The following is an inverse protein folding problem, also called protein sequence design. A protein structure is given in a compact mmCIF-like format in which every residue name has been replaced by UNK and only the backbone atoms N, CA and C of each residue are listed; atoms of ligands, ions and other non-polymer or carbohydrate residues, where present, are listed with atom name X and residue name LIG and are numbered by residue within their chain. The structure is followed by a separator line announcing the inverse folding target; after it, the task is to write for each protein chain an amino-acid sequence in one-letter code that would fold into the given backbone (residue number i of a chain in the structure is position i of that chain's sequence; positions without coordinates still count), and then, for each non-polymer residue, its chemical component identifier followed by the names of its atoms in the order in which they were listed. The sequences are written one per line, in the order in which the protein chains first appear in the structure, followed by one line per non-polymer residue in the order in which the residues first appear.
data_IF_582058715279
#
_entry.id   IF_582058715279
#
_cell.length_a   1.000
_cell.length_b   1.000
_cell.length_c   1.000
_cell.angle_alpha   90.00
_cell.angle_beta   90.00
_cell.angle_gamma   90.00
#
_symmetry.space_group_name_H-M   'P 1'
#
loop_
_entity.id
_entity.type
_entity.pdbx_description
1 polymer ?
#
# COMPACT_ATOMS: atom_id res chain seq x y z
N UNK A 1 7.12 -16.46 -8.54
CA UNK A 1 6.60 -16.13 -9.37
C UNK A 1 5.84 -14.91 -9.85
N UNK A 2 5.76 -14.67 -10.83
CA UNK A 2 5.61 -13.11 -11.42
C UNK A 2 4.00 -12.89 -10.63
N UNK A 3 4.07 -11.48 -10.13
CA UNK A 3 2.49 -11.35 -9.68
C UNK A 3 1.70 -11.07 -10.73
N UNK A 4 1.01 -11.93 -10.46
CA UNK A 4 -0.64 -11.69 -11.77
C UNK A 4 -0.92 -10.06 -11.14
N UNK A 5 -0.93 -9.50 -12.39
CA UNK A 5 -1.53 -7.71 -12.06
C UNK A 5 -3.13 -7.96 -11.93
N UNK A 6 -4.16 -7.53 -11.32
CA UNK A 6 -5.17 -7.42 -10.98
C UNK A 6 -5.31 -5.48 -11.58
N UNK A 7 -7.11 -5.27 -12.08
CA UNK A 7 -7.66 -4.03 -12.07
C UNK A 7 -7.92 -3.38 -11.00
N UNK A 8 -7.94 -4.54 -10.16
CA UNK A 8 -8.55 -4.23 -8.44
C UNK A 8 -7.07 -3.71 -7.35
N UNK A 9 -5.96 -4.24 -8.44
CA UNK A 9 -4.73 -3.78 -7.28
C UNK A 9 -4.54 -2.43 -7.92
N UNK A 10 -4.26 -2.40 -9.46
CA UNK A 10 -4.42 -1.22 -9.85
C UNK A 10 -4.91 0.34 -9.13
N UNK A 11 -6.28 -0.08 -9.10
CA UNK A 11 -7.26 1.23 -8.34
C UNK A 11 -7.34 1.32 -6.80
N UNK A 12 -6.63 -0.20 -6.09
CA UNK A 12 -6.09 0.31 -4.64
C UNK A 12 -4.86 0.37 -4.56
N UNK A 13 -3.88 1.21 -5.49
CA UNK A 13 -2.72 1.57 -5.45
C UNK A 13 -2.38 3.03 -4.68
N UNK A 14 -3.60 4.25 -5.32
CA UNK A 14 -3.43 5.38 -4.61
C UNK A 14 -4.03 5.23 -3.46
N UNK A 15 -4.90 4.15 -2.92
CA UNK A 15 -4.90 4.06 -1.14
C UNK A 15 -4.30 3.53 -0.38
N UNK A 16 -3.09 2.28 -0.97
CA UNK A 16 -2.22 2.06 -0.74
C UNK A 16 -1.00 2.62 -0.56
N UNK A 17 -0.81 3.78 -1.22
CA UNK A 17 0.32 4.36 -1.41
C UNK A 17 0.14 5.28 0.05
N UNK A 18 -0.92 6.01 0.46
CA UNK A 18 -1.30 6.78 1.16
C UNK A 18 -1.37 6.13 2.58
N UNK A 19 -1.73 5.16 2.67
CA UNK A 19 -1.33 4.09 4.24
C UNK A 19 -0.28 3.73 4.30
N UNK A 20 0.24 3.31 3.51
CA UNK A 20 1.98 3.40 3.65
C UNK A 20 3.03 4.19 4.90
N UNK A 21 3.02 5.75 4.74
CA UNK A 21 3.51 6.46 5.77
C UNK A 21 2.65 6.48 6.97
N UNK A 22 1.17 6.23 7.29
CA UNK A 22 0.26 6.58 8.17
C UNK A 22 1.15 5.18 8.89
N UNK A 23 0.95 4.32 8.63
CA UNK A 23 1.60 2.54 9.36
C UNK A 23 2.87 2.78 9.48
N UNK A 24 4.03 3.75 8.79
CA UNK A 24 5.41 3.90 9.38
C UNK A 24 5.27 5.17 10.14
N UNK A 25 4.15 5.98 10.21
CA UNK A 25 4.38 7.14 11.67
C UNK A 25 3.59 5.99 12.59
N UNK A 26 2.67 5.51 12.91
CA UNK A 26 2.20 4.55 13.71
C UNK A 26 3.02 3.35 14.46
N UNK A 27 3.99 2.73 13.46
CA UNK A 27 5.15 1.99 13.98
C UNK A 27 6.13 2.58 14.87
N UNK A 28 6.17 4.31 14.17
CA UNK A 28 7.14 4.64 15.20
C UNK A 28 6.58 5.33 16.89
N UNK A 29 5.50 5.75 16.57
CA UNK A 29 4.57 5.88 17.55
C UNK A 29 4.99 4.85 18.45
N UNK A 30 4.32 3.33 18.44
CA UNK A 30 4.29 2.21 18.58
C UNK A 30 6.02 1.96 20.01
N UNK A 31 6.83 2.81 19.03
CA UNK A 31 8.55 2.11 19.27
C UNK A 31 8.75 3.52 20.30
N UNK A 32 8.43 4.56 20.30
CA UNK A 32 8.60 5.90 20.96
C UNK A 32 8.22 6.14 21.48
N UNK A 33 6.83 5.90 21.69
CA UNK A 33 6.02 6.02 22.92
C UNK A 33 5.18 5.15 24.15
N UNK A 34 4.48 5.26 25.22
CA UNK A 34 4.44 4.30 25.96
C UNK A 34 2.97 3.27 25.21
N UNK A 35 2.44 4.11 24.14
CA UNK A 35 1.28 3.14 22.67
C UNK A 35 1.34 1.88 22.37
N UNK A 36 3.17 1.42 22.56
CA UNK A 36 3.58 0.02 22.25
C UNK A 36 3.68 -0.39 24.02
N UNK A 37 3.44 -0.08 24.69
CA UNK A 37 3.30 -0.63 26.37
C UNK A 37 1.99 -2.04 26.02
N UNK A 38 2.21 -3.34 26.13
CA UNK A 38 1.19 -3.82 26.78
C UNK A 38 1.70 -4.24 28.04
N UNK A 39 0.42 -5.20 28.82
CA UNK A 39 0.45 -5.59 29.79
C UNK A 39 0.41 -7.33 30.00
N UNK A 40 1.21 -8.01 30.97
CA UNK A 40 1.28 -9.51 31.06
C UNK A 40 0.98 -9.66 32.42
N UNK A 41 0.01 -10.63 32.80
CA UNK A 41 0.05 -10.80 34.33
C UNK A 41 0.90 -12.65 34.54
N UNK A 42 2.05 -12.25 35.41
CA UNK A 42 3.09 -13.43 35.61
C UNK A 42 2.40 -13.78 37.18
N UNK A 43 2.23 -15.12 37.37
CA UNK A 43 2.39 -15.76 38.84
C UNK A 43 3.70 -15.38 38.98
N UNK A 44 3.94 -14.71 40.14
CA UNK A 44 5.12 -14.36 41.36
C UNK A 44 4.75 -15.59 42.30
N UNK A 45 6.06 -17.03 42.41
CA UNK A 45 5.80 -17.73 43.31
C UNK A 45 6.76 -17.98 44.23
N UNK A 46 7.63 -16.88 44.71
CA UNK A 46 8.57 -16.73 45.30
C UNK A 46 8.63 -17.24 46.75
N UNK A 47 6.96 -17.04 47.43
CA UNK A 47 6.76 -17.15 48.89
C UNK A 47 5.83 -18.64 49.26
N UNK A 48 5.18 -19.12 48.55
CA UNK A 48 4.27 -20.24 48.38
C UNK A 48 3.37 -19.59 48.31
N UNK A 49 2.43 -18.52 48.00
CA UNK A 49 1.23 -18.24 47.45
C UNK A 49 1.50 -17.39 46.15
N UNK A 50 0.78 -17.65 45.30
CA UNK A 50 0.67 -17.57 44.01
C UNK A 50 -0.01 -16.08 43.82
N UNK A 51 0.63 -14.79 43.64
CA UNK A 51 -0.05 -13.70 43.66
C UNK A 51 0.32 -13.68 42.16
N UNK A 52 -1.18 -13.29 41.58
CA UNK A 52 -0.69 -12.59 40.10
C UNK A 52 -0.18 -10.97 39.92
N UNK A 53 1.05 -10.49 39.65
CA UNK A 53 1.34 -9.39 39.08
C UNK A 53 1.53 -9.15 37.64
N UNK A 54 1.17 -7.47 37.52
CA UNK A 54 0.98 -7.19 35.98
C UNK A 54 2.44 -6.39 36.05
N UNK A 55 2.70 -7.14 35.02
CA UNK A 55 4.47 -6.66 34.43
C UNK A 55 3.78 -5.67 33.11
N UNK A 56 4.65 -4.35 33.01
CA UNK A 56 4.41 -3.76 32.10
C UNK A 56 5.18 -4.05 31.13
N UNK A 57 5.67 -3.92 29.66
CA UNK A 57 6.42 -4.53 29.22
C UNK A 57 6.28 -4.12 27.41
N UNK A 58 7.16 -3.93 26.52
CA UNK A 58 6.80 -3.65 25.18
C UNK A 58 6.29 -4.84 24.18
N UNK A 59 4.81 -4.65 23.79
CA UNK A 59 4.35 -5.00 23.10
C UNK A 59 4.80 -5.72 21.37
N UNK A 60 5.98 -6.58 21.57
CA UNK A 60 7.04 -6.98 20.31
C UNK A 60 6.23 -7.68 19.22
N UNK A 61 5.17 -8.75 19.68
CA UNK A 61 4.43 -9.62 18.60
C UNK A 61 2.98 -8.11 17.96
N UNK A 62 3.00 -7.49 19.00
CA UNK A 62 1.75 -6.38 17.95
C UNK A 62 2.76 -5.78 17.56
N UNK A 63 4.06 -5.35 17.62
CA UNK A 63 4.69 -4.74 16.81
C UNK A 63 5.17 -5.18 15.58
N UNK A 64 5.72 -6.28 15.53
CA UNK A 64 5.95 -7.17 14.67
C UNK A 64 4.97 -7.48 13.77
N UNK A 65 4.19 -7.86 14.12
CA UNK A 65 2.61 -8.16 13.07
C UNK A 65 2.42 -7.08 12.07
N UNK A 66 2.60 -5.68 12.64
CA UNK A 66 2.16 -4.53 11.93
C UNK A 66 3.47 -3.95 11.35
N UNK A 67 4.53 -4.44 11.52
CA UNK A 67 5.86 -4.51 10.55
C UNK A 67 5.28 -4.71 9.53
N UNK A 68 5.48 -6.21 9.42
CA UNK A 68 5.20 -7.17 8.32
C UNK A 68 4.17 -6.80 7.46
N UNK A 69 2.96 -6.62 8.07
CA UNK A 69 1.67 -5.63 7.19
C UNK A 69 2.17 -4.82 6.51
N UNK A 70 2.81 -3.53 6.78
CA UNK A 70 3.72 -2.59 6.32
C UNK A 70 4.27 -3.17 5.18
N UNK A 71 5.84 -4.16 5.76
CA UNK A 71 6.35 -4.32 4.26
C UNK A 71 5.63 -5.27 3.24
N UNK A 72 4.44 -5.76 3.42
CA UNK A 72 3.84 -6.28 2.25
C UNK A 72 2.85 -5.22 1.55
N UNK A 73 2.59 -4.33 2.48
CA UNK A 73 1.65 -3.42 1.28
C UNK A 73 3.07 -2.48 0.71
N UNK A 74 4.80 -2.32 1.31
CA UNK A 74 5.68 -1.28 0.38
C UNK A 74 6.00 -2.45 -0.61
N UNK A 75 5.84 -4.11 -0.32
CA UNK A 75 6.36 -4.77 -1.64
C UNK A 75 4.92 -4.98 -2.69
N UNK A 76 4.13 -4.53 -2.48
CA UNK A 76 2.61 -4.71 -3.02
C UNK A 76 2.66 -3.65 -4.14
N UNK A 77 3.04 -2.04 -3.26
CA UNK A 77 3.27 -0.94 -3.99
C UNK A 77 4.39 -1.32 -4.93
N UNK A 78 5.60 -1.59 -4.77
CA UNK A 78 6.59 -1.67 -5.89
C UNK A 78 6.44 -2.45 -6.77
N UNK A 79 5.73 -3.93 -7.09
CA UNK A 79 5.22 -4.52 -7.76
C UNK A 79 4.30 -3.56 -8.82
N UNK A 80 3.13 -2.93 -7.91
CA UNK A 80 2.75 -2.57 -9.20
C UNK A 80 3.56 -1.57 -9.81
N UNK A 81 4.51 -0.33 -8.77
CA UNK A 81 5.05 0.46 -10.05
C UNK A 81 6.28 -0.27 -11.18
N UNK A 82 6.69 -1.25 -10.55
CA UNK A 82 7.62 -1.86 -11.61
C UNK A 82 6.70 -2.16 -12.60
N UNK A 83 5.63 -3.05 -12.42
CA UNK A 83 4.56 -3.56 -13.57
C UNK A 83 4.14 -2.64 -14.69
N UNK A 84 3.73 -1.06 -14.06
CA UNK A 84 3.61 0.08 -15.13
C UNK A 84 4.66 0.50 -15.88
N UNK A 85 5.64 0.84 -14.79
CA UNK A 85 7.46 1.04 -15.33
C UNK A 85 8.00 0.09 -17.17
N UNK A 86 7.30 -1.71 -16.27
CA UNK A 86 7.50 -2.66 -17.43
C UNK A 86 6.58 -2.75 -19.00
N UNK A 87 5.84 -1.73 -19.10
CA UNK A 87 4.59 -1.63 -19.85
C UNK A 87 5.68 -0.67 -21.18
N UNK A 88 5.53 -1.74 -22.59
CA UNK A 88 6.45 -1.48 -23.36
C UNK A 88 5.56 -0.16 -24.34
N UNK A 89 4.71 -0.08 -24.40
CA UNK A 89 4.44 0.85 -24.88
C UNK A 89 4.05 2.51 -24.22
N UNK A 90 5.13 3.63 -24.73
CA UNK A 90 5.57 4.59 -23.85
C UNK A 90 4.16 5.37 -23.52
N UNK A 91 3.22 5.77 -24.50
CA UNK A 91 2.20 6.45 -24.21
C UNK A 91 1.29 5.56 -23.28
N UNK A 92 0.96 4.48 -23.45
CA UNK A 92 0.31 3.95 -22.19
C UNK A 92 1.32 3.84 -20.78
N UNK A 93 2.22 3.36 -20.93
CA UNK A 93 3.18 3.94 -19.76
C UNK A 93 2.82 5.26 -18.68
N UNK A 94 2.99 6.00 -19.85
CA UNK A 94 2.70 7.83 -19.39
C UNK A 94 1.07 7.82 -18.83
N UNK A 95 0.46 7.74 -19.57
CA UNK A 95 -1.06 7.46 -19.12
C UNK A 95 -1.08 6.63 -17.78
N UNK A 96 -0.60 5.49 -17.50
CA UNK A 96 -0.61 4.77 -16.15
C UNK A 96 -0.06 5.46 -15.19
N UNK A 97 1.00 6.01 -15.33
CA UNK A 97 1.81 6.26 -14.16
C UNK A 97 1.34 7.82 -14.15
N UNK A 98 0.83 8.54 -14.81
CA UNK A 98 -0.01 10.59 -14.73
C UNK A 98 -1.18 10.04 -13.09
N UNK A 99 -1.73 8.79 -14.02
CA UNK A 99 -3.39 8.55 -13.50
C UNK A 99 -3.50 7.46 -12.04
N UNK A 100 -2.31 6.64 -12.17
CA UNK A 100 -2.02 5.01 -10.79
C UNK A 100 -1.05 6.54 -9.93
N UNK A 101 0.41 6.64 -10.56
CA UNK A 101 1.24 7.13 -9.81
C UNK A 101 1.38 8.40 -9.49
N UNK A 102 0.79 9.42 -10.42
CA UNK A 102 0.76 10.87 -10.29
C UNK A 102 -0.70 11.68 -9.46
N UNK A 103 -1.53 10.59 -9.75
CA UNK A 103 -3.40 10.84 -9.07
C UNK A 103 -3.36 11.87 -9.80
N UNK A 104 -3.31 12.21 -11.36
CA UNK A 104 -4.00 13.01 -12.04
C UNK A 104 -5.39 12.94 -12.26
N UNK A 105 -6.19 13.96 -12.81
CA UNK A 105 -7.50 13.46 -13.36
C UNK A 105 -7.28 13.53 -15.08
N UNK A 106 -9.03 12.53 -15.32
CA UNK A 106 -8.72 12.37 -16.74
C UNK A 106 -8.35 13.59 -17.75
N UNK A 107 -9.53 14.51 -17.36
CA UNK A 107 -9.17 15.92 -17.89
C UNK A 107 -7.79 16.70 -18.05
N UNK A 108 -7.10 16.44 -17.21
CA UNK A 108 -5.80 16.84 -17.32
C UNK A 108 -4.85 16.02 -17.47
N UNK A 109 -4.83 14.54 -17.67
CA UNK A 109 -4.45 13.71 -18.63
C UNK A 109 -4.73 13.76 -20.15
N UNK A 110 -5.88 13.81 -20.09
CA UNK A 110 -6.31 14.49 -22.08
C UNK A 110 -5.56 15.58 -22.72
N UNK A 111 -5.63 16.97 -22.07
CA UNK A 111 -5.14 17.41 -22.07
C UNK A 111 -3.82 17.60 -22.05
N UNK A 112 -2.69 17.40 -21.45
CA UNK A 112 -1.55 17.03 -21.66
C UNK A 112 -1.11 15.93 -22.97
N UNK A 113 -1.78 14.71 -22.98
CA UNK A 113 -1.74 14.28 -24.26
C UNK A 113 -2.32 14.53 -25.63
N UNK A 114 -3.05 15.65 -25.68
CA UNK A 114 -3.45 16.63 -26.99
C UNK A 114 -4.97 16.05 -27.51
N UNK A 115 -5.77 15.72 -26.03
CA UNK A 115 -6.68 14.52 -26.78
C UNK A 115 -7.80 15.82 -25.66
N UNK A 116 -7.19 17.25 -25.15
CA UNK A 116 -8.32 17.98 -24.58
C UNK A 116 -9.94 18.05 -25.21
N UNK A 117 -10.02 17.93 -26.07
CA UNK A 117 -11.61 17.69 -26.30
C UNK A 117 -12.31 16.41 -26.21
N UNK A 118 -11.78 15.86 -25.70
CA UNK A 118 -12.30 13.98 -25.39
C UNK A 118 -11.47 13.86 -23.98
N UNK A 119 -12.38 13.94 -23.01
CA UNK A 119 -11.40 14.15 -21.50
C UNK A 119 -11.35 12.46 -21.09
N UNK A 120 -11.89 11.60 -21.57
CA UNK A 120 -12.80 10.18 -21.74
C UNK A 120 -11.43 9.19 -22.69
N UNK A 121 -11.02 10.05 -23.41
CA UNK A 121 -10.06 9.57 -24.62
C UNK A 121 -9.00 8.36 -23.53
N UNK A 122 -7.83 9.05 -22.56
CA UNK A 122 -6.81 8.52 -22.14
C UNK A 122 -7.28 6.99 -21.22
N UNK A 123 -8.93 7.79 -20.61
CA UNK A 123 -9.41 6.41 -20.07
C UNK A 123 -9.71 5.00 -20.82
N UNK A 124 -10.30 5.11 -22.28
CA UNK A 124 -11.43 4.48 -23.11
C UNK A 124 -10.33 3.53 -23.81
N UNK A 125 -10.01 4.49 -24.71
CA UNK A 125 -8.65 4.14 -25.68
C UNK A 125 -7.23 3.69 -25.21
N UNK A 126 -6.77 3.87 -24.64
CA UNK A 126 -5.60 3.50 -23.92
C UNK A 126 -5.54 2.90 -22.68
N UNK A 127 -6.04 3.29 -21.52
CA UNK A 127 -6.26 2.55 -20.64
C UNK A 127 -6.81 0.94 -20.40
N UNK A 128 -8.16 0.88 -20.95
CA UNK A 128 -9.49 0.13 -20.72
C UNK A 128 -8.97 -0.50 -22.20
N UNK A 129 -8.57 -0.06 -22.98
CA UNK A 129 -8.26 -1.25 -24.26
C UNK A 129 -7.24 -1.67 -23.61
N UNK A 130 -5.86 -1.27 -23.48
CA UNK A 130 -4.41 -2.13 -22.71
C UNK A 130 -4.92 -3.21 -21.52
N UNK A 131 -5.75 -2.59 -20.79
CA UNK A 131 -6.03 -3.91 -19.68
C UNK A 131 -6.72 -4.75 -20.31
N UNK A 132 -7.84 -4.47 -21.63
CA UNK A 132 -8.56 -5.58 -22.49
C UNK A 132 -7.23 -6.25 -23.14
N UNK A 133 -6.68 -5.74 -23.79
CA UNK A 133 -5.65 -6.31 -24.71
C UNK A 133 -5.02 -7.23 -23.81
N UNK A 134 -3.93 -7.09 -22.42
CA UNK A 134 -3.72 -7.58 -21.70
C UNK A 134 -4.37 -8.85 -20.91
N UNK A 135 -5.62 -9.03 -21.11
CA UNK A 135 -6.61 -9.72 -20.36
C UNK A 135 -6.64 -9.66 -18.81
N UNK A 136 -6.62 -8.30 -18.47
CA UNK A 136 -6.41 -7.76 -17.12
C UNK A 136 -7.70 -8.22 -16.15
N UNK A 137 -8.73 -8.50 -15.58
CA UNK A 137 -10.00 -8.50 -15.25
C UNK A 137 -9.54 -7.38 -13.66
#
# INVERSE_FOLDING_TARGET
MPVEMTRAKLDGYRKLVQEIPILECELRELRLTDKGMGNSVIINGKNGSKKPESVVGFDHERYNRRKESLQRKKEEARAIREWIEAIEDGQTRCVFRMFYVDGMTWERIASKTGHSKSPDYPRLMIRDAYLKKMKIK
#
